data_IF_744212686850
#
_entry.id   IF_744212686850
#
_cell.length_a   1.000
_cell.length_b   1.000
_cell.length_c   1.000
_cell.angle_alpha   90.00
_cell.angle_beta   90.00
_cell.angle_gamma   90.00
#
_symmetry.space_group_name_H-M   'P 1'
#
loop_
_entity.id
_entity.type
_entity.pdbx_description
1 polymer ?
#
# COMPACT_ATOMS: atom_id res chain seq x y z
N UNK A 1 -1.14 -18.07 -14.06
CA UNK A 1 -0.50 -16.72 -13.15
C UNK A 1 0.08 -17.61 -11.60
N UNK A 2 1.48 -16.63 -11.48
CA UNK A 2 1.80 -17.03 -10.31
C UNK A 2 1.67 -16.57 -8.76
N UNK A 3 1.11 -17.15 -8.14
CA UNK A 3 0.87 -16.99 -6.79
C UNK A 3 1.60 -16.75 -5.90
N UNK A 4 1.83 -15.45 -5.13
CA UNK A 4 2.73 -15.65 -3.74
C UNK A 4 2.08 -15.88 -2.62
N UNK A 5 2.85 -16.29 -2.04
CA UNK A 5 2.35 -16.89 -0.53
C UNK A 5 3.25 -16.17 0.18
N UNK A 6 2.40 -15.65 1.75
CA UNK A 6 3.35 -15.10 2.71
C UNK A 6 2.59 -15.57 3.97
N UNK A 7 3.35 -15.74 5.46
CA UNK A 7 2.88 -16.21 6.66
C UNK A 7 2.09 -14.96 7.04
N UNK A 8 1.58 -14.55 7.15
CA UNK A 8 0.46 -13.76 8.57
C UNK A 8 1.10 -13.76 9.75
N UNK A 9 1.65 -12.52 10.16
CA UNK A 9 1.94 -12.34 11.66
C UNK A 9 1.18 -12.33 12.78
N UNK A 10 1.39 -13.94 13.69
CA UNK A 10 0.70 -14.54 14.53
C UNK A 10 -0.13 -13.99 15.28
N UNK A 11 0.19 -12.27 15.80
CA UNK A 11 -0.15 -11.50 16.84
C UNK A 11 -1.75 -10.71 16.60
N UNK A 12 -1.82 -10.63 15.44
CA UNK A 12 -3.15 -9.85 15.91
C UNK A 12 -4.40 -11.17 15.33
N UNK A 13 -5.41 -11.88 15.87
CA UNK A 13 -6.32 -12.60 15.88
C UNK A 13 -7.85 -11.96 14.67
N UNK A 14 -7.49 -10.63 14.63
CA UNK A 14 -8.18 -10.52 13.54
C UNK A 14 -7.96 -8.81 12.82
N UNK A 15 -7.10 -9.32 12.46
CA UNK A 15 -6.58 -8.03 11.33
C UNK A 15 -5.08 -9.23 10.45
N UNK A 16 -4.80 -9.05 9.18
CA UNK A 16 -4.13 -9.27 8.42
C UNK A 16 -3.12 -8.24 7.75
N UNK A 17 -2.03 -8.76 8.88
CA UNK A 17 -0.52 -8.29 8.52
C UNK A 17 0.85 -9.19 7.87
N UNK A 18 1.71 -8.88 7.66
CA UNK A 18 2.68 -9.49 6.35
C UNK A 18 3.78 -8.44 6.63
N UNK A 19 5.14 -9.29 6.19
CA UNK A 19 6.27 -8.59 6.22
C UNK A 19 6.30 -8.58 4.60
N UNK A 20 6.87 -6.91 4.91
CA UNK A 20 7.41 -6.55 3.47
C UNK A 20 8.54 -5.44 3.62
N UNK A 21 9.84 -5.63 2.24
CA UNK A 21 10.60 -4.78 1.93
C UNK A 21 9.98 -3.45 1.33
N UNK A 22 10.42 -2.20 2.23
CA UNK A 22 9.83 -1.04 1.04
C UNK A 22 11.07 -0.43 0.82
N UNK A 23 11.34 -0.17 -0.32
CA UNK A 23 12.84 0.02 -0.75
C UNK A 23 12.55 1.62 -0.43
N UNK A 24 13.99 2.51 0.08
CA UNK A 24 14.24 2.90 1.06
C UNK A 24 15.51 4.16 -0.68
N UNK A 25 14.92 5.07 -0.85
CA UNK A 25 15.51 5.44 -2.50
C UNK A 25 16.72 6.02 -2.03
N UNK A 26 17.05 6.66 -0.34
CA UNK A 26 17.84 8.10 -0.60
C UNK A 26 19.15 6.67 0.00
N UNK A 27 19.24 5.56 0.31
CA UNK A 27 19.79 4.62 0.56
C UNK A 27 19.99 3.40 -0.16
N UNK A 28 19.18 3.66 -1.07
CA UNK A 28 19.07 2.43 -1.96
C UNK A 28 19.11 1.16 -1.52
N UNK A 29 18.73 0.93 -0.33
CA UNK A 29 19.02 -0.58 0.16
C UNK A 29 16.85 -0.95 0.48
N UNK A 30 16.93 -2.00 1.22
CA UNK A 30 15.45 -2.30 1.42
C UNK A 30 15.78 -2.39 2.83
N UNK A 31 13.89 -1.80 3.59
CA UNK A 31 14.43 -1.84 4.58
C UNK A 31 12.87 -2.55 5.35
N UNK A 32 12.56 -3.59 6.31
CA UNK A 32 11.80 -4.49 6.73
C UNK A 32 10.77 -3.64 7.19
N UNK A 33 9.33 -4.11 6.66
CA UNK A 33 8.19 -2.77 7.02
C UNK A 33 7.35 -4.00 7.35
N UNK A 34 6.03 -3.50 8.28
CA UNK A 34 4.58 -4.48 8.26
C UNK A 34 3.88 -3.92 7.52
N UNK A 35 3.21 -4.57 6.83
CA UNK A 35 1.98 -3.99 5.89
C UNK A 35 0.80 -4.70 6.60
N UNK A 36 -0.43 -3.71 6.66
CA UNK A 36 -1.45 -3.92 6.84
C UNK A 36 -3.02 -4.03 6.10
N UNK A 37 -3.08 -5.55 6.23
CA UNK A 37 -4.19 -5.25 4.56
C UNK A 37 -5.36 -5.16 5.10
N UNK A 38 -5.49 -3.55 5.05
CA UNK A 38 -7.30 -2.85 5.38
C UNK A 38 -8.17 -3.10 4.16
N UNK A 39 -8.52 -3.98 4.18
CA UNK A 39 -9.73 -4.29 3.18
C UNK A 39 -11.07 -3.19 3.52
N UNK A 40 -11.12 -2.25 4.64
CA UNK A 40 -12.46 -1.57 4.68
C UNK A 40 -11.98 -0.16 4.07
N UNK A 41 -10.79 0.32 3.67
CA UNK A 41 -10.12 1.22 3.32
C UNK A 41 -9.59 1.31 1.99
N UNK A 42 -9.86 2.35 1.11
CA UNK A 42 -9.77 2.46 -0.84
C UNK A 42 -8.28 3.15 -0.51
N UNK A 43 -7.89 4.20 0.27
CA UNK A 43 -6.57 4.35 0.02
C UNK A 43 -5.52 4.19 1.19
N UNK A 44 -4.18 3.76 0.31
CA UNK A 44 -2.95 3.36 1.46
C UNK A 44 -2.78 4.59 2.76
N UNK A 45 -2.40 3.98 3.48
CA UNK A 45 -1.57 5.40 4.63
C UNK A 45 -0.13 4.78 4.62
N UNK A 46 0.30 5.83 5.13
CA UNK A 46 1.83 5.18 5.13
C UNK A 46 2.29 6.55 6.80
N UNK A 47 3.18 6.19 7.30
CA UNK A 47 3.55 6.82 7.98
C UNK A 47 4.75 7.93 7.11
N UNK A 48 4.68 9.18 7.65
CA UNK A 48 5.71 10.67 6.84
C UNK A 48 6.84 9.62 6.80
N UNK A 49 7.72 9.02 8.16
CA UNK A 49 9.05 9.25 7.30
C UNK A 49 9.33 8.11 6.97
N UNK A 50 8.51 7.03 6.78
CA UNK A 50 8.45 6.39 5.57
C UNK A 50 8.21 7.04 4.16
N UNK A 51 7.37 7.41 3.73
CA UNK A 51 6.64 7.94 2.57
C UNK A 51 8.18 8.86 2.35
N UNK A 52 8.74 9.85 3.66
CA UNK A 52 10.05 10.22 2.69
C UNK A 52 11.08 9.87 2.27
N UNK A 53 11.32 8.25 2.76
CA UNK A 53 12.13 7.95 2.31
C UNK A 53 11.75 6.62 1.25
N UNK A 54 10.98 6.44 0.58
CA UNK A 54 10.30 5.53 -0.20
C UNK A 54 9.59 6.12 -0.93
N UNK A 55 9.16 7.82 -1.41
CA UNK A 55 8.21 8.17 -1.67
C UNK A 55 8.83 9.16 -2.30
N UNK A 56 7.33 9.98 -3.50
CA UNK A 56 8.07 11.72 -3.94
C UNK A 56 6.48 12.28 -3.82
N UNK A 57 6.60 13.19 -3.33
CA UNK A 57 5.41 13.79 -3.19
C UNK A 57 4.30 14.15 -4.19
N UNK A 58 3.16 14.24 -4.58
CA UNK A 58 2.34 14.59 -5.58
C UNK A 58 1.94 15.62 -5.48
N UNK A 59 2.41 16.45 -4.58
CA UNK A 59 1.44 17.81 -4.25
C UNK A 59 0.35 18.24 -3.95
N UNK A 60 -0.93 17.37 -3.35
CA UNK A 60 -1.71 17.45 -2.69
C UNK A 60 -2.36 16.84 -1.49
N UNK A 61 -2.76 17.32 -0.82
CA UNK A 61 -3.48 16.36 0.41
C UNK A 61 -4.95 16.11 0.71
N UNK A 62 -5.39 15.57 1.82
CA UNK A 62 -6.20 15.07 2.07
C UNK A 62 -6.39 14.78 3.81
N UNK A 63 -7.83 14.79 4.04
CA UNK A 63 -8.38 14.63 5.42
C UNK A 63 -8.66 13.41 5.54
N UNK A 64 -8.24 12.60 6.31
CA UNK A 64 -8.82 11.35 7.41
C UNK A 64 -8.96 11.50 8.83
N UNK A 65 -10.16 10.34 9.16
CA UNK A 65 -10.77 10.65 10.28
C UNK A 65 -10.18 9.09 10.72
N UNK A 66 -9.17 8.90 11.63
CA UNK A 66 -8.25 7.82 11.89
C UNK A 66 -8.74 8.22 13.70
N UNK A 67 -9.47 7.18 14.04
CA UNK A 67 -9.64 7.00 15.47
C UNK A 67 -10.35 8.27 16.44
N UNK A 68 -11.21 8.74 15.69
CA UNK A 68 -11.83 10.07 16.11
C UNK A 68 -11.64 11.14 15.65
N UNK A 69 -9.80 11.06 15.47
CA UNK A 69 -9.26 12.30 14.98
C UNK A 69 -9.31 12.69 13.81
N UNK A 70 -9.18 13.99 12.67
CA UNK A 70 -8.99 14.37 11.81
C UNK A 70 -7.26 14.69 11.13
N UNK A 71 -7.02 13.97 10.49
CA UNK A 71 -5.50 13.82 9.91
C UNK A 71 -5.25 14.29 8.45
N UNK A 72 -4.47 15.14 8.59
CA UNK A 72 -4.31 15.85 6.83
C UNK A 72 -3.19 14.53 6.65
N UNK A 73 -3.16 14.48 5.76
CA UNK A 73 -2.28 13.53 4.73
C UNK A 73 -1.71 14.16 3.32
N UNK A 74 -0.54 13.61 3.42
CA UNK A 74 -0.15 14.29 2.26
C UNK A 74 0.22 13.43 0.90
N UNK A 75 -0.10 13.19 0.06
CA UNK A 75 -0.30 11.69 -1.26
C UNK A 75 1.26 12.12 -1.55
N UNK A 76 1.68 10.57 -2.03
CA UNK A 76 3.19 10.41 -2.21
C UNK A 76 3.03 9.42 -2.99
N UNK A 77 4.06 8.98 -3.98
CA UNK A 77 4.03 8.22 -5.05
C UNK A 77 5.05 7.07 -4.01
N UNK A 78 4.81 5.87 -3.56
CA UNK A 78 5.61 5.05 -3.26
C UNK A 78 6.73 4.40 -4.07
N UNK A 79 7.94 4.28 -4.44
CA UNK A 79 8.84 3.80 -5.52
C UNK A 79 8.61 2.24 -5.77
N UNK A 80 8.70 1.57 -4.38
CA UNK A 80 8.80 0.16 -4.31
C UNK A 80 8.24 -0.65 -3.15
N UNK A 81 7.84 -1.74 -3.04
CA UNK A 81 7.17 -2.36 -2.16
C UNK A 81 7.44 -3.96 -2.60
N UNK A 82 8.29 -4.48 -1.73
CA UNK A 82 8.47 -6.41 -2.11
C UNK A 82 7.58 -7.02 -1.40
N UNK A 83 6.85 -8.23 -1.68
CA UNK A 83 6.41 -8.54 -1.04
C UNK A 83 6.95 -10.54 -1.84
N UNK A 84 8.03 -10.88 -0.87
CA UNK A 84 8.85 -11.74 -1.07
C UNK A 84 9.48 -11.14 -2.88
N UNK A 85 9.57 -12.22 -3.66
CA UNK A 85 9.81 -12.07 -5.17
C UNK A 85 8.82 -10.86 -5.93
N UNK A 86 7.65 -10.92 -5.33
CA UNK A 86 6.34 -10.10 -6.14
C UNK A 86 7.10 -8.47 -5.90
N UNK A 87 6.71 -7.29 -6.56
CA UNK A 87 6.88 -6.31 -6.76
C UNK A 87 6.14 -5.29 -6.79
N UNK A 88 5.69 -4.79 -6.00
CA UNK A 88 4.54 -3.20 -6.08
C UNK A 88 5.32 -2.00 -6.66
N UNK A 89 4.86 -1.05 -7.32
CA UNK A 89 5.25 -0.02 -7.78
C UNK A 89 4.57 1.24 -7.56
N UNK A 90 4.82 2.34 -7.79
CA UNK A 90 4.60 3.75 -7.22
C UNK A 90 3.19 3.80 -7.07
N UNK A 91 2.95 3.15 -5.58
CA UNK A 91 1.28 3.00 -4.91
C UNK A 91 1.59 4.47 -4.57
N UNK A 92 0.00 5.03 -5.00
CA UNK A 92 -0.71 5.99 -4.58
C UNK A 92 -0.58 5.61 -3.11
N UNK A 93 -0.03 6.43 -2.13
CA UNK A 93 -0.24 6.33 -0.39
C UNK A 93 -0.26 8.01 0.00
N UNK A 94 -1.25 7.86 1.10
CA UNK A 94 -1.32 9.18 1.86
C UNK A 94 -0.51 9.11 3.30
N UNK A 95 0.55 9.93 3.66
CA UNK A 95 1.52 10.17 4.58
C UNK A 95 0.51 10.89 5.40
N UNK A 96 0.61 10.25 6.46
CA UNK A 96 0.05 10.65 7.95
C UNK A 96 0.93 10.34 9.06
N UNK A 97 1.05 10.42 10.30
CA UNK A 97 1.24 10.09 11.53
C UNK A 97 0.20 9.27 12.47
N UNK A 98 0.00 8.31 12.37
CA UNK A 98 -1.44 7.22 13.31
C UNK A 98 -0.74 7.21 14.50
N UNK A 99 -1.20 7.11 15.61
CA UNK A 99 -1.55 5.99 16.82
C UNK A 99 -1.62 4.99 16.89
N UNK A 100 -1.22 4.15 17.94
CA UNK A 100 -2.02 3.06 18.51
C UNK A 100 -0.86 1.94 17.87
N UNK A 101 -1.45 0.28 18.02
CA UNK A 101 -0.88 -0.90 17.41
C UNK A 101 -0.29 -0.96 15.93
N UNK A 102 -1.09 0.00 15.34
CA UNK A 102 -0.69 0.49 13.78
C UNK A 102 0.26 1.20 13.53
N UNK A 103 1.07 2.24 14.27
CA UNK A 103 1.94 3.54 14.40
C UNK A 103 2.61 3.29 13.43
N UNK A 104 3.32 1.81 12.95
CA UNK A 104 4.70 1.96 12.16
C UNK A 104 4.34 0.59 11.15
N UNK A 105 2.93 0.88 10.71
CA UNK A 105 2.37 0.14 10.10
C UNK A 105 1.86 0.90 8.45
N UNK A 106 2.44 0.17 7.43
CA UNK A 106 1.94 0.69 6.55
C UNK A 106 0.81 -0.09 6.31
N UNK A 107 -0.44 0.99 6.03
CA UNK A 107 -2.08 0.69 5.43
C UNK A 107 -2.43 0.22 4.56
N UNK A 108 -2.41 -0.97 4.17
CA UNK A 108 -2.81 -0.93 2.53
C UNK A 108 -3.73 -1.13 1.99
N UNK A 109 -4.69 -0.30 1.23
CA UNK A 109 -5.96 -0.12 0.59
C UNK A 109 -6.33 -1.01 -0.46
N UNK A 110 -7.27 -0.45 -0.67
CA UNK A 110 -8.13 -1.73 -1.68
C UNK A 110 -7.59 -1.01 -2.95
N UNK A 111 -7.07 0.28 -3.12
CA UNK A 111 -6.34 0.74 -4.07
C UNK A 111 -4.89 0.23 -4.95
N UNK A 112 -4.66 -0.98 -4.02
CA UNK A 112 -3.73 -1.72 -4.27
C UNK A 112 -4.18 -2.94 -4.82
N UNK A 113 -5.12 -3.34 -3.39
CA UNK A 113 -5.65 -4.98 -3.42
C UNK A 113 -7.04 -5.34 -4.53
N UNK A 114 -7.35 -4.52 -5.16
CA UNK A 114 -8.72 -4.58 -5.93
C UNK A 114 -7.69 -5.08 -7.24
N UNK A 115 -6.41 -4.75 -7.26
CA UNK A 115 -6.19 -5.98 -8.79
C UNK A 115 -5.78 -7.49 -8.06
N UNK A 116 -5.54 -7.81 -7.05
CA UNK A 116 -5.64 -9.21 -6.04
C UNK A 116 -6.82 -9.68 -6.48
N UNK A 117 -6.52 -11.31 -6.75
CA UNK A 117 -7.40 -12.32 -6.90
C UNK A 117 -6.51 -13.04 -5.53
N UNK A 118 -7.10 -13.01 -4.23
CA UNK A 118 -7.10 -13.04 -2.98
C UNK A 118 -7.28 -14.20 -1.87
N UNK A 119 -6.38 -15.23 -1.04
CA UNK A 119 -7.50 -15.79 -0.27
C UNK A 119 -6.44 -16.22 1.10
N UNK A 120 -6.91 -16.07 2.27
CA UNK A 120 -6.37 -16.22 3.65
C UNK A 120 -7.04 -17.17 4.17
N UNK A 121 -6.11 -17.94 4.59
CA UNK A 121 -5.95 -19.29 5.25
C UNK A 121 -5.76 -19.06 6.63
N UNK A 122 -6.46 -18.93 7.58
CA UNK A 122 -6.14 -18.27 8.93
C UNK A 122 -6.24 -19.48 9.92
N UNK A 123 -6.62 -20.77 9.26
CA UNK A 123 -5.66 -22.22 10.11
C UNK A 123 -4.75 -22.04 9.86
N UNK A 124 -4.09 -21.95 8.68
CA UNK A 124 -2.44 -22.14 8.29
C UNK A 124 -1.36 -21.06 8.61
N UNK A 125 -2.31 -19.60 8.46
CA UNK A 125 -2.15 -18.11 8.71
C UNK A 125 -1.37 -17.76 7.65
N UNK A 126 -1.86 -18.30 6.36
CA UNK A 126 -1.55 -18.03 5.23
C UNK A 126 -2.31 -17.27 4.56
N UNK A 127 -1.29 -16.02 3.84
CA UNK A 127 -1.83 -14.84 2.87
C UNK A 127 -1.07 -15.17 1.55
N UNK A 128 -2.09 -15.74 0.51
CA UNK A 128 -1.74 -15.71 -0.75
C UNK A 128 -2.96 -15.18 -2.00
N UNK A 129 -1.76 -14.44 -3.17
CA UNK A 129 -2.47 -13.66 -3.87
C UNK A 129 -1.63 -14.12 -5.34
N UNK A 130 -2.54 -13.67 -6.24
CA UNK A 130 -1.92 -13.49 -7.79
C UNK A 130 -2.60 -11.89 -8.43
N UNK A 131 -1.84 -11.70 -9.19
CA UNK A 131 -2.18 -10.02 -9.64
C UNK A 131 -3.62 -10.39 -11.02
N UNK A 132 -4.69 -9.97 -11.28
CA UNK A 132 -5.25 -10.05 -12.27
C UNK A 132 -5.49 -8.75 -13.01
N UNK A 133 -4.64 -8.97 -13.98
CA UNK A 133 -4.94 -7.48 -14.70
C UNK A 133 -6.36 -7.30 -15.25
N UNK A 134 -6.27 -5.80 -15.29
CA UNK A 134 -7.63 -5.46 -15.86
C UNK A 134 -7.85 -6.30 -17.00
N UNK A 135 -8.68 -7.18 -17.29
CA UNK A 135 -9.02 -7.19 -19.06
C UNK A 135 -8.18 -5.71 -20.32
N UNK A 136 -8.88 -4.56 -20.23
CA UNK A 136 -8.85 -3.70 -20.77
C UNK A 136 -7.33 -2.30 -20.32
N UNK A 137 -6.74 -2.87 -19.66
CA UNK A 137 -5.63 -2.45 -19.63
C UNK A 137 -4.14 -3.24 -19.22
N UNK A 138 -3.49 -2.85 -20.77
CA UNK A 138 -2.64 -3.56 -21.04
C UNK A 138 -0.84 -3.25 -20.42
N UNK A 139 -0.29 -4.00 -19.61
CA UNK A 139 1.09 -3.33 -19.45
C UNK A 139 1.00 -2.79 -18.10
N UNK A 140 -0.03 -2.77 -17.25
CA UNK A 140 -0.09 -2.28 -16.27
C UNK A 140 -0.47 -3.08 -14.46
N UNK A 141 0.21 -4.11 -14.97
CA UNK A 141 0.62 -4.84 -14.10
C UNK A 141 1.09 -5.00 -12.21
N UNK A 142 1.63 -3.61 -12.67
CA UNK A 142 2.87 -3.28 -11.23
C UNK A 142 2.81 -1.68 -10.71
N UNK A 143 1.38 -1.17 -11.34
CA UNK A 143 0.98 0.26 -11.38
C UNK A 143 -0.12 0.42 -10.56
N UNK A 144 -0.27 0.94 -9.03
CA UNK A 144 -1.40 1.01 -8.42
C UNK A 144 -1.74 2.96 -7.95
N UNK A 145 -2.16 3.20 -9.27
CA UNK A 145 -2.46 4.82 -8.95
C UNK A 145 -3.63 4.92 -9.44
N UNK A 146 -4.54 4.16 -8.89
CA UNK A 146 -6.15 4.45 -9.19
C UNK A 146 -6.65 5.08 -8.17
N UNK A 147 -7.05 6.15 -8.04
CA UNK A 147 -7.43 7.10 -6.64
C UNK A 147 -8.48 8.06 -7.27
N UNK A 148 -9.29 8.88 -6.60
CA UNK A 148 -10.04 9.78 -6.99
C UNK A 148 -9.75 11.37 -6.16
N UNK A 149 -9.82 12.30 -6.50
CA UNK A 149 -9.49 13.40 -5.98
C UNK A 149 -10.39 14.16 -5.15
N UNK A 150 -10.81 15.01 -4.21
CA UNK A 150 -11.43 15.34 -3.00
C UNK A 150 -12.57 16.07 -3.88
N UNK A 151 -12.78 16.05 -4.89
CA UNK A 151 -14.11 16.71 -5.77
C UNK A 151 -14.89 15.08 -6.50
N UNK A 152 -14.15 13.78 -6.24
CA UNK A 152 -14.75 12.28 -7.04
C UNK A 152 -14.31 12.61 -8.38
N UNK A 153 -13.31 13.46 -8.52
CA UNK A 153 -12.71 12.95 -10.21
C UNK A 153 -12.08 11.98 -9.88
N UNK A 154 -11.59 11.39 -10.89
CA UNK A 154 -10.61 10.46 -11.19
C UNK A 154 -9.09 11.08 -11.58
N UNK A 155 -7.88 10.61 -10.25
CA UNK A 155 -6.70 10.98 -10.91
C UNK A 155 -5.81 10.04 -11.25
N UNK A 156 -5.47 10.57 -12.50
CA UNK A 156 -4.49 9.70 -13.05
C UNK A 156 -2.84 10.44 -12.97
N UNK A 157 -2.66 9.27 -12.06
CA UNK A 157 -0.71 10.01 -11.93
C UNK A 157 0.08 9.14 -12.99
N UNK A 158 0.77 9.86 -13.80
CA UNK A 158 1.77 9.17 -14.70
C UNK A 158 2.83 9.63 -13.99
N UNK A 159 3.72 8.77 -14.25
CA UNK A 159 5.19 8.24 -13.77
C UNK A 159 5.45 9.69 -14.78
N UNK A 160 6.36 10.96 -14.14
CA UNK A 160 7.47 12.00 -14.68
C UNK A 160 8.38 11.80 -15.33
N UNK A 161 9.14 10.72 -14.82
CA UNK A 161 10.45 10.09 -15.22
C UNK A 161 10.19 9.20 -16.85
N UNK A 162 8.49 9.23 -17.17
CA UNK A 162 8.59 8.93 -19.25
C UNK A 162 8.53 9.94 -19.86
#
# INVERSE_FOLDING_TARGET
>A
MECTTLELLAESKHRYRILADLYNRLSSKYLEVTLFLDLGCYNTLIPKSLAEISGRPLGFKRSYKIGGNIIEAEAYSIEKIMLKDFTIERVVAFAADYSGEFASDILIGTNVMNNWKMTIDRKANLFSFSENPPDDLPNKTHIYQNFFDTNGNYIYVQDSEN
#
